data_IF_768929508338
#
_entry.id   IF_768929508338
#
_cell.length_a   1.000
_cell.length_b   1.000
_cell.length_c   1.000
_cell.angle_alpha   90.00
_cell.angle_beta   90.00
_cell.angle_gamma   90.00
#
_symmetry.space_group_name_H-M   'P 1'
#
loop_
_entity.id
_entity.type
_entity.pdbx_description
1 polymer ?
#
# COMPACT_ATOMS: atom_id res chain seq x y z
N UNK A 1 28.20 54.82 0.46
CA UNK A 1 27.64 54.96 1.67
C UNK A 1 26.91 53.69 2.09
N UNK A 2 26.86 53.02 3.15
CA UNK A 2 26.97 51.64 3.86
C UNK A 2 25.76 51.03 3.28
N UNK A 3 25.96 49.35 3.59
CA UNK A 3 25.08 48.80 3.05
C UNK A 3 24.53 47.61 4.03
N UNK A 4 23.22 47.05 3.37
CA UNK A 4 22.89 45.87 4.51
C UNK A 4 22.14 44.50 4.11
N UNK A 5 23.13 43.37 3.93
CA UNK A 5 22.59 42.30 3.73
C UNK A 5 21.32 41.53 4.17
N UNK A 6 20.99 40.83 3.99
CA UNK A 6 19.64 39.43 4.17
C UNK A 6 18.98 39.69 3.61
N UNK A 7 18.34 38.29 2.65
CA UNK A 7 18.79 36.67 3.08
C UNK A 7 18.12 35.53 1.99
N UNK A 8 18.69 35.38 1.20
CA UNK A 8 18.81 33.88 0.96
C UNK A 8 18.87 32.68 1.46
N UNK A 9 17.71 31.99 1.89
CA UNK A 9 17.35 31.48 2.13
C UNK A 9 17.16 29.92 1.41
N UNK A 10 18.19 29.53 0.69
CA UNK A 10 18.12 27.95 0.36
C UNK A 10 17.36 27.10 1.20
N UNK A 11 16.19 26.64 1.08
CA UNK A 11 15.52 24.84 1.51
C UNK A 11 16.41 23.59 0.51
N UNK A 12 17.47 23.66 0.76
CA UNK A 12 18.54 22.28 0.46
C UNK A 12 19.00 22.21 1.42
N UNK A 13 18.34 21.47 2.75
CA UNK A 13 18.93 20.62 4.06
C UNK A 13 18.49 19.05 3.30
N UNK A 14 19.20 18.57 2.72
CA UNK A 14 19.21 17.23 3.19
C UNK A 14 19.81 16.49 3.98
N UNK A 15 18.69 15.32 4.47
CA UNK A 15 19.38 14.87 5.41
C UNK A 15 19.99 13.58 5.07
N UNK A 16 21.90 13.80 5.45
CA UNK A 16 22.65 12.65 5.42
C UNK A 16 22.00 11.44 6.07
N UNK A 17 22.08 10.35 5.21
CA UNK A 17 22.29 8.83 5.82
C UNK A 17 23.27 9.15 7.25
N UNK A 18 22.58 8.98 8.18
CA UNK A 18 23.42 8.72 10.01
C UNK A 18 23.03 7.62 10.18
N UNK A 19 24.01 6.16 9.78
CA UNK A 19 24.14 4.98 11.01
C UNK A 19 24.57 5.72 11.84
N UNK A 20 23.62 5.65 12.78
CA UNK A 20 23.88 5.43 14.01
C UNK A 20 24.11 4.12 15.05
N UNK A 21 25.47 3.03 14.64
CA UNK A 21 25.50 2.07 14.98
C UNK A 21 25.61 2.14 16.66
N UNK A 22 24.70 2.11 17.38
CA UNK A 22 24.85 2.07 18.62
C UNK A 22 24.60 0.72 19.10
N UNK A 23 25.88 -0.02 19.46
CA UNK A 23 26.00 -0.88 20.94
C UNK A 23 24.39 -1.61 21.90
N UNK A 24 24.75 -2.84 21.64
CA UNK A 24 24.17 -3.98 22.81
C UNK A 24 22.71 -3.20 23.77
N UNK A 25 21.78 -3.60 23.43
CA UNK A 25 20.35 -3.26 24.71
C UNK A 25 19.23 -3.90 24.33
N UNK A 26 19.32 -5.51 25.01
CA UNK A 26 18.26 -6.12 25.36
C UNK A 26 16.72 -5.04 25.27
N UNK A 27 15.87 -4.81 24.44
CA UNK A 27 14.83 -4.41 24.42
C UNK A 27 14.29 -5.12 24.72
N UNK A 28 13.73 -5.58 26.09
CA UNK A 28 12.58 -6.43 26.54
C UNK A 28 11.42 -5.23 26.63
N UNK A 29 10.45 -5.63 25.48
CA UNK A 29 9.49 -4.28 25.46
C UNK A 29 8.52 -5.14 26.56
N UNK A 30 8.23 -5.07 27.61
CA UNK A 30 7.07 -5.73 28.26
C UNK A 30 5.60 -5.08 27.51
N UNK A 31 4.94 -5.11 26.73
CA UNK A 31 3.21 -5.07 26.85
C UNK A 31 2.31 -4.94 28.20
N UNK A 32 2.69 -3.80 28.83
CA UNK A 32 1.51 -3.21 29.75
C UNK A 32 0.32 -3.80 28.97
N UNK A 33 0.23 -5.13 29.70
CA UNK A 33 -1.56 -5.30 29.05
C UNK A 33 -2.50 -5.47 30.32
N UNK A 34 -3.31 -3.86 30.03
CA UNK A 34 -4.59 -3.27 30.57
C UNK A 34 -5.73 -4.50 30.03
N UNK A 35 -5.84 -5.54 31.02
CA UNK A 35 -7.45 -5.84 30.75
C UNK A 35 -7.68 -6.82 30.15
N UNK A 36 -8.05 -8.14 29.58
CA UNK A 36 -8.82 -8.37 29.18
C UNK A 36 -8.94 -9.90 30.22
N UNK A 37 -10.05 -9.75 31.33
CA UNK A 37 -9.98 -10.41 32.67
C UNK A 37 -10.98 -11.46 31.67
N UNK A 38 -10.78 -12.57 31.95
CA UNK A 38 -11.26 -14.37 32.04
C UNK A 38 -10.74 -15.29 32.43
N UNK A 39 -10.82 -15.39 33.72
CA UNK A 39 -10.15 -16.73 34.43
C UNK A 39 -10.06 -17.79 33.41
N UNK A 40 -9.29 -18.55 33.50
CA UNK A 40 -8.99 -20.27 33.31
C UNK A 40 -7.47 -20.35 34.10
N UNK A 41 -8.24 -21.19 35.29
CA UNK A 41 -6.50 -20.88 36.15
C UNK A 41 -6.24 -22.85 35.99
N UNK A 42 -5.34 -23.10 35.07
CA UNK A 42 -5.42 -24.91 35.22
C UNK A 42 -3.93 -24.81 35.07
N UNK A 43 -3.20 -25.42 35.86
CA UNK A 43 -1.74 -26.67 36.15
C UNK A 43 -0.85 -25.49 34.98
N UNK A 44 0.17 -24.85 34.93
CA UNK A 44 1.26 -24.80 34.78
C UNK A 44 2.53 -25.10 34.40
N UNK A 45 2.48 -27.10 34.56
CA UNK A 45 3.71 -27.40 33.97
C UNK A 45 3.43 -28.45 32.94
N UNK A 46 2.58 -28.68 31.61
CA UNK A 46 2.77 -29.15 31.10
C UNK A 46 3.18 -28.25 29.30
N UNK A 47 2.92 -27.05 29.42
CA UNK A 47 3.13 -26.06 28.48
C UNK A 47 4.27 -26.08 27.99
N UNK A 48 5.94 -26.34 28.54
CA UNK A 48 7.12 -25.74 28.12
C UNK A 48 7.94 -27.09 27.12
N UNK A 49 6.93 -28.00 27.49
CA UNK A 49 7.14 -29.40 26.44
C UNK A 49 6.76 -29.48 25.12
N UNK A 50 5.37 -28.46 24.77
CA UNK A 50 4.83 -28.28 23.55
C UNK A 50 5.04 -27.47 22.55
N UNK A 51 5.90 -26.42 23.53
CA UNK A 51 6.53 -25.62 22.59
C UNK A 51 7.72 -26.18 21.61
N UNK A 52 8.42 -27.21 21.92
CA UNK A 52 9.32 -27.91 21.33
C UNK A 52 9.07 -28.70 19.92
N UNK A 53 7.69 -29.01 20.27
CA UNK A 53 7.23 -29.91 19.33
C UNK A 53 6.86 -29.24 18.10
N UNK A 54 6.18 -27.74 18.15
CA UNK A 54 5.68 -26.85 17.18
C UNK A 54 7.02 -26.07 16.40
N UNK A 55 7.94 -26.14 16.61
CA UNK A 55 8.97 -26.18 15.62
C UNK A 55 9.86 -26.99 14.78
N UNK A 56 9.46 -28.39 15.48
CA UNK A 56 9.37 -29.35 13.84
C UNK A 56 8.18 -29.98 13.19
N UNK A 57 7.39 -28.85 13.17
CA UNK A 57 5.74 -28.94 12.60
C UNK A 57 5.84 -27.68 11.28
N UNK A 58 6.59 -27.52 10.45
CA UNK A 58 7.14 -26.22 9.41
C UNK A 58 5.84 -25.10 9.39
N UNK A 59 5.29 -24.79 10.21
CA UNK A 59 4.64 -23.19 9.85
C UNK A 59 5.45 -22.01 9.28
N UNK A 60 5.94 -22.56 8.19
CA UNK A 60 6.95 -21.77 7.01
C UNK A 60 5.69 -20.61 6.83
N UNK A 61 5.25 -19.77 7.80
CA UNK A 61 4.84 -18.46 7.16
C UNK A 61 5.84 -17.69 5.91
N UNK A 62 5.66 -18.28 4.75
CA UNK A 62 6.39 -17.23 3.94
C UNK A 62 5.96 -15.77 4.03
N UNK A 63 6.73 -15.11 3.85
CA UNK A 63 6.75 -13.35 3.98
C UNK A 63 6.05 -13.25 2.91
N UNK A 64 5.05 -12.46 2.85
CA UNK A 64 4.39 -11.50 1.94
C UNK A 64 5.17 -10.61 1.31
N UNK A 65 5.94 -10.43 0.47
CA UNK A 65 7.05 -9.88 0.17
C UNK A 65 6.01 -8.99 -1.20
N UNK A 66 5.39 -7.62 -0.43
CA UNK A 66 5.09 -6.31 -1.05
C UNK A 66 5.81 -5.91 -1.73
N UNK A 67 5.77 -6.16 -2.74
CA UNK A 67 6.83 -5.47 -4.08
C UNK A 67 5.82 -4.06 -4.69
N UNK A 68 5.59 -3.04 -3.44
CA UNK A 68 4.71 -2.19 -4.20
C UNK A 68 4.97 -1.16 -4.98
N UNK A 69 6.12 -1.75 -6.33
CA UNK A 69 5.84 -0.97 -7.31
C UNK A 69 5.90 -1.90 -8.36
N UNK A 70 4.82 -1.83 -9.07
CA UNK A 70 4.07 -2.35 -10.77
C UNK A 70 3.78 -3.32 -10.75
N UNK A 71 2.91 -4.46 -9.63
CA UNK A 71 2.60 -5.48 -9.55
C UNK A 71 1.82 -5.99 -11.01
N UNK A 72 1.46 -5.19 -11.67
CA UNK A 72 1.39 -5.99 -13.33
C UNK A 72 2.73 -5.44 -14.19
N UNK A 73 3.88 -4.89 -13.98
CA UNK A 73 4.77 -5.18 -14.71
C UNK A 73 5.17 -5.95 -15.90
N UNK A 74 5.90 -7.21 -15.01
CA UNK A 74 5.96 -8.39 -15.39
C UNK A 74 4.95 -8.21 -16.68
N UNK A 75 3.84 -9.28 -16.34
CA UNK A 75 2.38 -9.22 -17.24
C UNK A 75 2.36 -8.67 -18.18
N UNK A 76 2.96 -6.70 -18.07
CA UNK A 76 2.50 -5.85 -19.33
C UNK A 76 3.63 -6.31 -20.30
N UNK A 77 5.18 -6.17 -19.67
CA UNK A 77 6.26 -6.85 -20.99
C UNK A 77 5.88 -7.99 -21.39
N UNK A 78 5.57 -8.97 -21.02
CA UNK A 78 5.04 -10.35 -21.20
C UNK A 78 3.55 -10.09 -22.56
N UNK A 79 2.73 -9.62 -21.91
CA UNK A 79 1.28 -9.85 -22.74
C UNK A 79 1.22 -8.59 -23.55
N UNK A 80 1.98 -7.04 -23.15
CA UNK A 80 0.77 -6.44 -23.79
C UNK A 80 2.35 -4.76 -24.28
N UNK A 81 3.34 -5.98 -24.63
CA UNK A 81 4.54 -4.71 -25.21
C UNK A 81 4.27 -3.58 -26.23
N UNK A 82 3.41 -4.44 -26.81
CA UNK A 82 3.34 -3.88 -28.34
C UNK A 82 1.79 -3.23 -28.36
N UNK A 83 1.05 -2.76 -27.11
CA UNK A 83 0.19 -1.71 -26.84
C UNK A 83 -0.01 -0.76 -26.86
N UNK A 84 -0.40 0.60 -27.38
CA UNK A 84 0.07 1.83 -27.01
C UNK A 84 -0.29 2.35 -25.98
N UNK A 85 0.69 2.97 -24.94
CA UNK A 85 0.73 3.93 -23.91
C UNK A 85 -0.46 5.02 -23.99
N UNK A 86 -1.16 5.19 -22.72
CA UNK A 86 -2.51 6.07 -23.04
C UNK A 86 -3.52 5.71 -23.52
N UNK A 87 -4.81 5.94 -23.37
CA UNK A 87 -6.20 6.32 -23.99
C UNK A 87 -6.79 4.35 -23.51
N UNK A 88 -5.88 4.44 -21.97
CA UNK A 88 -6.56 2.48 -21.59
C UNK A 88 -6.13 1.70 -22.30
N UNK A 89 -5.26 1.62 -23.42
CA UNK A 89 -4.96 0.45 -23.81
C UNK A 89 -4.40 -0.78 -23.50
N UNK A 90 -3.17 -0.79 -22.37
CA UNK A 90 -2.80 -1.53 -21.48
C UNK A 90 -3.81 -1.86 -20.49
N UNK A 91 -4.54 -1.48 -20.21
CA UNK A 91 -5.67 -1.90 -19.28
C UNK A 91 -6.68 -2.98 -20.17
N UNK A 92 -6.78 -2.59 -21.08
CA UNK A 92 -8.24 -3.45 -22.05
C UNK A 92 -7.05 -4.72 -22.27
N UNK A 93 -5.75 -4.71 -22.89
CA UNK A 93 -5.03 -5.63 -22.59
C UNK A 93 -4.65 -6.83 -21.73
N UNK A 94 -5.03 -6.01 -20.76
CA UNK A 94 -4.55 -6.92 -19.41
C UNK A 94 -5.71 -7.18 -18.75
N UNK A 95 -7.06 -6.88 -19.12
CA UNK A 95 -8.39 -7.62 -18.90
C UNK A 95 -8.64 -8.81 -19.91
N UNK A 96 -7.82 -8.93 -21.21
CA UNK A 96 -7.91 -9.86 -21.95
C UNK A 96 -7.20 -10.74 -21.87
N UNK A 97 -6.05 -11.28 -21.27
CA UNK A 97 -5.27 -11.84 -20.30
C UNK A 97 -5.77 -12.08 -18.69
N UNK A 98 -6.73 -11.65 -18.49
CA UNK A 98 -7.01 -11.75 -17.04
C UNK A 98 -6.30 -12.79 -16.24
N UNK A 99 -6.86 -14.08 -16.72
CA UNK A 99 -6.38 -15.04 -16.27
C UNK A 99 -5.28 -15.93 -16.42
N UNK A 100 -4.16 -15.48 -17.24
CA UNK A 100 -2.81 -15.87 -17.27
C UNK A 100 -2.02 -14.55 -16.84
N UNK A 101 -2.62 -13.65 -16.49
CA UNK A 101 -2.00 -12.52 -15.26
C UNK A 101 -1.32 -13.29 -14.03
N UNK A 102 -0.17 -12.72 -13.52
CA UNK A 102 0.24 -12.67 -12.30
C UNK A 102 -1.15 -12.86 -11.23
N UNK A 103 -0.45 -13.65 -9.98
CA UNK A 103 -1.82 -13.22 -8.77
C UNK A 103 -1.20 -11.67 -8.37
N UNK A 104 -0.18 -11.04 -8.14
CA UNK A 104 -0.33 -9.62 -7.60
C UNK A 104 -0.93 -8.46 -8.59
N UNK A 105 -0.78 -8.65 -9.76
CA UNK A 105 -1.60 -8.29 -11.28
C UNK A 105 -3.01 -8.43 -10.91
N UNK A 106 -3.60 -9.55 -11.03
CA UNK A 106 -4.81 -10.00 -10.62
C UNK A 106 -5.32 -9.14 -9.40
N UNK A 107 -4.82 -9.04 -8.18
CA UNK A 107 -5.30 -8.64 -6.91
C UNK A 107 -5.15 -7.05 -7.33
N UNK A 108 -4.53 -5.93 -8.16
CA UNK A 108 -4.46 -5.30 -8.62
C UNK A 108 -6.01 -4.81 -9.24
N UNK A 109 -5.77 -5.20 -10.28
CA UNK A 109 -7.30 -5.33 -11.41
C UNK A 109 -8.73 -5.62 -10.35
N UNK A 110 -8.60 -6.16 -9.66
CA UNK A 110 -9.67 -6.59 -8.68
C UNK A 110 -9.98 -5.26 -7.57
N UNK A 111 -8.72 -4.99 -6.93
CA UNK A 111 -8.65 -3.50 -6.18
C UNK A 111 -8.72 -2.52 -7.36
N UNK A 112 -8.42 -1.80 -8.37
CA UNK A 112 -9.13 -1.06 -9.26
C UNK A 112 -10.40 -1.02 -9.50
N UNK A 113 -10.80 -2.38 -9.64
CA UNK A 113 -13.06 -2.35 -9.86
C UNK A 113 -13.38 -2.40 -8.55
N UNK A 114 -13.13 -2.67 -7.53
CA UNK A 114 -13.49 -2.06 -5.74
C UNK A 114 -13.60 -0.41 -6.03
N UNK A 115 -12.73 -0.20 -6.12
CA UNK A 115 -12.42 1.72 -6.03
C UNK A 115 -13.49 2.16 -7.19
N UNK A 116 -13.56 1.63 -8.29
CA UNK A 116 -14.65 2.10 -9.70
C UNK A 116 -16.02 2.02 -8.82
N UNK A 117 -16.02 0.90 -8.43
CA UNK A 117 -17.37 0.30 -7.49
C UNK A 117 -17.86 1.68 -6.64
N UNK A 118 -17.25 1.64 -5.75
CA UNK A 118 -16.71 2.66 -4.90
C UNK A 118 -17.29 4.10 -4.81
N UNK A 119 -16.30 4.54 -5.89
CA UNK A 119 -16.07 5.50 -6.26
C UNK A 119 -17.12 6.22 -7.60
N UNK A 120 -18.22 5.06 -7.76
CA UNK A 120 -19.51 5.66 -9.10
C UNK A 120 -19.74 7.00 -8.83
N UNK A 121 -20.98 6.58 -7.53
CA UNK A 121 -21.28 7.82 -7.59
C UNK A 121 -20.87 9.34 -7.46
N UNK A 122 -19.86 9.32 -6.52
CA UNK A 122 -18.67 10.61 -6.61
C UNK A 122 -18.33 11.18 -7.64
N UNK A 123 -17.65 10.59 -8.60
CA UNK A 123 -17.34 10.42 -9.97
C UNK A 123 -18.30 10.43 -10.83
N UNK A 124 -19.40 10.55 -10.29
CA UNK A 124 -20.63 10.81 -11.72
C UNK A 124 -21.14 12.84 -11.17
N UNK A 125 -20.87 12.91 -9.36
CA UNK A 125 -21.43 13.85 -9.09
C UNK A 125 -20.40 14.88 -9.40
N UNK A 126 -18.86 14.50 -9.09
CA UNK A 126 -18.15 15.93 -8.88
C UNK A 126 -17.52 15.72 -10.09
N UNK A 127 -16.75 14.65 -10.80
CA UNK A 127 -15.86 14.68 -12.12
C UNK A 127 -16.79 14.37 -13.27
N UNK A 128 -17.94 14.66 -13.37
CA UNK A 128 -18.61 14.15 -14.79
C UNK A 128 -18.18 14.82 -16.19
N UNK A 129 -17.92 16.02 -16.16
CA UNK A 129 -17.36 16.77 -16.89
C UNK A 129 -15.71 16.37 -17.34
N UNK A 130 -15.50 16.21 -16.21
CA UNK A 130 -13.51 15.69 -16.37
C UNK A 130 -13.30 14.29 -17.63
N UNK A 131 -12.70 15.18 -18.79
CA UNK A 131 -12.11 14.48 -19.70
C UNK A 131 -11.21 12.97 -19.73
N UNK A 132 -11.49 11.99 -19.39
CA UNK A 132 -10.93 10.79 -19.55
C UNK A 132 -9.22 10.86 -19.31
N UNK A 133 -8.14 10.26 -18.96
CA UNK A 133 -6.82 9.98 -19.34
C UNK A 133 -6.06 10.91 -18.22
N UNK A 134 -4.82 10.70 -18.59
CA UNK A 134 -3.51 11.19 -17.70
C UNK A 134 -4.07 11.70 -16.30
N UNK A 135 -4.59 10.68 -15.85
CA UNK A 135 -5.09 10.99 -14.52
C UNK A 135 -5.49 11.96 -14.10
N UNK A 136 -6.34 12.41 -14.89
CA UNK A 136 -7.66 13.90 -14.29
C UNK A 136 -8.44 13.40 -13.96
N UNK A 137 -9.54 12.32 -13.55
CA UNK A 137 -9.94 12.28 -13.12
C UNK A 137 -9.84 11.72 -11.44
N UNK A 138 -8.59 11.48 -11.50
CA UNK A 138 -7.74 10.85 -10.26
C UNK A 138 -7.64 12.64 -9.36
N UNK A 139 -6.95 13.24 -10.45
CA UNK A 139 -7.04 14.53 -9.73
C UNK A 139 -8.27 15.10 -9.23
N UNK A 140 -9.04 15.41 -10.09
CA UNK A 140 -10.16 15.56 -9.30
C UNK A 140 -10.84 14.88 -8.15
N UNK A 141 -11.07 13.43 -8.42
CA UNK A 141 -11.36 13.15 -7.14
C UNK A 141 -10.74 13.53 -5.96
N UNK A 142 -9.66 13.91 -6.18
CA UNK A 142 -8.64 14.35 -4.81
C UNK A 142 -8.63 15.84 -4.58
N UNK A 143 -9.06 16.38 -5.74
CA UNK A 143 -9.81 18.25 -4.83
C UNK A 143 -10.91 18.35 -3.96
N UNK A 144 -12.02 17.01 -4.58
CA UNK A 144 -13.08 16.84 -3.36
C UNK A 144 -13.02 15.99 -2.57
N UNK A 145 -12.11 15.30 -2.02
CA UNK A 145 -11.51 14.16 -1.00
C UNK A 145 -12.69 13.84 -0.21
N UNK A 146 -12.82 15.65 0.54
CA UNK A 146 -13.61 15.95 1.89
C UNK A 146 -14.82 15.49 1.64
N UNK A 147 -15.56 15.45 0.58
CA UNK A 147 -16.70 15.85 0.01
C UNK A 147 -17.35 13.83 -0.87
N UNK A 148 -16.41 13.32 -0.92
CA UNK A 148 -16.74 12.54 -1.23
C UNK A 148 -17.41 11.24 0.05
N UNK A 149 -18.09 10.52 -0.46
CA UNK A 149 -18.54 9.11 0.09
C UNK A 149 -17.27 8.31 0.99
N UNK A 150 -17.70 7.81 2.20
CA UNK A 150 -16.72 7.38 2.89
C UNK A 150 -16.31 5.79 1.97
N UNK A 151 -17.17 5.66 1.17
CA UNK A 151 -16.45 4.34 0.83
C UNK A 151 -15.68 4.38 -0.21
N UNK A 152 -15.90 5.73 -1.38
CA UNK A 152 -14.73 6.02 -2.10
C UNK A 152 -13.62 6.64 -1.40
N UNK A 153 -13.17 6.89 -0.55
CA UNK A 153 -12.06 7.66 0.13
C UNK A 153 -11.47 6.56 0.46
N UNK A 154 -11.66 5.74 1.41
CA UNK A 154 -11.63 4.39 1.35
C UNK A 154 -10.50 3.77 0.51
N UNK A 155 -10.38 4.01 -0.86
CA UNK A 155 -9.60 4.01 -2.19
C UNK A 155 -8.47 4.78 -2.58
N UNK A 156 -8.99 6.27 -2.01
CA UNK A 156 -7.89 7.23 -2.55
C UNK A 156 -6.54 6.83 -2.84
#
# INVERSE_FOLDING_TARGET
>A
MSPRFAAKIPWFAGRPNRIFNLSGGLVLYVPSTSAFDKGATMKRKSIVFLALAAFALGLTQAPRVALAKGECKADVEKFCKDVPHGKGGIRRCLKQNQDRLSQPCQAKLERAKQRKLACKADKEKFCKDVQPGEGRIKACMKSHESELSQACRAYL
#
